data_IF_553512220316
#
_entry.id   IF_553512220316
#
_cell.length_a   1.000
_cell.length_b   1.000
_cell.length_c   1.000
_cell.angle_alpha   90.00
_cell.angle_beta   90.00
_cell.angle_gamma   90.00
#
_symmetry.space_group_name_H-M   'P 1'
#
loop_
_entity.id
_entity.type
_entity.pdbx_description
1 polymer ?
#
# COMPACT_ATOMS: atom_id res chain seq x y z
N UNK A 1 -32.71 -52.45 9.43
CA UNK A 1 -31.75 -51.49 9.83
C UNK A 1 -31.20 -50.91 8.53
N UNK A 2 -31.25 -49.64 8.44
CA UNK A 2 -30.60 -48.96 7.38
C UNK A 2 -29.74 -48.23 7.85
N UNK A 3 -28.67 -47.80 6.86
CA UNK A 3 -27.33 -47.26 7.42
C UNK A 3 -27.60 -46.20 6.47
N UNK A 4 -27.68 -44.68 7.53
CA UNK A 4 -28.08 -43.37 6.18
C UNK A 4 -26.40 -43.24 6.64
N UNK A 5 -25.30 -43.31 5.48
CA UNK A 5 -24.59 -42.31 5.00
C UNK A 5 -24.55 -40.90 4.84
N UNK A 6 -24.27 -40.24 5.59
CA UNK A 6 -24.25 -39.04 5.69
C UNK A 6 -23.08 -38.27 4.73
N UNK A 7 -23.11 -38.27 3.69
CA UNK A 7 -22.46 -37.54 2.93
C UNK A 7 -22.06 -35.96 3.39
N UNK A 8 -20.72 -36.19 4.51
CA UNK A 8 -20.03 -34.55 4.64
C UNK A 8 -19.80 -33.50 3.21
N UNK A 9 -20.83 -33.23 3.42
CA UNK A 9 -20.16 -32.06 2.04
C UNK A 9 -18.88 -31.71 2.41
N UNK A 10 -17.36 -32.04 1.59
CA UNK A 10 -16.21 -30.71 1.87
C UNK A 10 -16.69 -29.65 1.90
N UNK A 11 -16.24 -29.43 3.34
CA UNK A 11 -16.13 -27.67 3.46
C UNK A 11 -15.08 -27.29 2.36
N UNK A 12 -15.76 -26.49 1.22
CA UNK A 12 -14.82 -25.82 0.06
C UNK A 12 -14.42 -24.55 0.79
N UNK A 13 -12.98 -24.61 1.55
CA UNK A 13 -12.37 -23.60 2.01
C UNK A 13 -12.75 -22.13 1.19
N UNK A 14 -14.00 -21.34 2.22
CA UNK A 14 -14.81 -20.09 1.07
C UNK A 14 -13.72 -18.82 1.73
N UNK A 15 -12.99 -18.39 0.77
CA UNK A 15 -12.84 -17.11 0.69
C UNK A 15 -11.19 -17.14 1.41
N UNK A 16 -10.31 -17.26 0.43
CA UNK A 16 -9.20 -16.26 0.40
C UNK A 16 -9.40 -14.91 0.61
N UNK A 17 -9.63 -13.82 0.96
CA UNK A 17 -10.13 -12.41 1.15
C UNK A 17 -9.15 -12.15 -0.51
N UNK A 18 -10.03 -11.16 -1.31
CA UNK A 18 -9.65 -10.85 -2.11
C UNK A 18 -8.67 -10.06 -1.62
N UNK A 19 -7.10 -9.72 -2.41
CA UNK A 19 -6.33 -8.96 -1.89
C UNK A 19 -6.87 -7.34 -1.74
N UNK A 20 -6.48 -6.50 -0.23
CA UNK A 20 -7.17 -5.54 0.01
C UNK A 20 -5.97 -4.43 -1.19
N UNK A 21 -6.35 -3.62 -1.84
CA UNK A 21 -5.93 -3.09 -2.46
C UNK A 21 -5.57 -1.43 -1.82
N UNK A 22 -4.80 -1.05 -1.60
CA UNK A 22 -5.12 0.89 -1.30
C UNK A 22 -4.01 1.29 -2.66
N UNK A 23 -4.98 2.71 -2.54
CA UNK A 23 -4.35 3.43 -4.05
C UNK A 23 -4.50 4.62 -3.79
N UNK A 24 -3.80 5.38 -4.33
CA UNK A 24 -3.40 6.94 -3.86
C UNK A 24 -3.23 7.49 -5.78
N UNK A 25 -3.37 8.88 -4.71
CA UNK A 25 -3.19 9.95 -6.36
C UNK A 25 -2.32 11.14 -5.82
N UNK A 26 -1.08 10.99 -6.69
CA UNK A 26 -0.26 12.47 -5.86
C UNK A 26 -0.08 12.98 -6.90
N UNK A 27 -0.59 14.54 -7.11
CA UNK A 27 -0.50 15.71 -7.62
C UNK A 27 0.68 16.69 -7.39
N UNK A 28 1.75 16.91 -7.68
CA UNK A 28 2.74 17.48 -6.95
C UNK A 28 3.62 18.09 -8.63
N UNK A 29 3.69 19.84 -7.79
CA UNK A 29 4.62 20.77 -8.55
C UNK A 29 6.24 20.63 -7.87
N UNK A 30 7.20 19.89 -8.55
CA UNK A 30 8.89 20.22 -8.28
C UNK A 30 9.45 21.69 -8.81
N UNK A 31 9.47 22.15 -8.03
CA UNK A 31 10.50 23.74 -8.81
C UNK A 31 11.61 23.43 -8.39
N UNK A 32 12.24 22.77 -9.06
CA UNK A 32 13.79 22.35 -9.45
C UNK A 32 15.09 24.04 -9.45
N UNK A 33 15.52 24.89 -8.68
CA UNK A 33 16.18 26.07 -8.37
C UNK A 33 17.33 25.42 -8.14
N UNK A 34 18.36 25.85 -8.90
CA UNK A 34 19.84 25.00 -8.87
C UNK A 34 20.90 25.22 -7.50
N UNK A 35 20.13 26.15 -6.86
CA UNK A 35 20.44 26.98 -5.45
C UNK A 35 19.40 26.61 -3.60
N UNK A 36 18.70 26.12 -4.34
CA UNK A 36 17.60 25.56 -3.59
C UNK A 36 17.19 24.09 -3.13
N UNK A 37 16.79 23.30 -2.28
CA UNK A 37 16.35 22.27 -1.85
C UNK A 37 15.02 22.48 -2.89
N UNK A 38 14.74 21.41 -3.52
CA UNK A 38 13.56 20.88 -4.22
C UNK A 38 12.17 21.16 -3.09
N UNK A 39 11.38 22.21 -3.64
CA UNK A 39 10.00 23.00 -3.17
C UNK A 39 8.58 22.07 -3.53
N UNK A 40 8.35 21.28 -3.59
CA UNK A 40 7.31 20.27 -3.87
C UNK A 40 6.09 21.21 -3.15
N UNK A 41 5.07 21.13 -3.75
CA UNK A 41 3.99 21.18 -3.65
C UNK A 41 2.80 20.97 -4.50
N UNK A 42 1.85 20.16 -3.68
CA UNK A 42 0.86 18.87 -4.41
C UNK A 42 -0.40 18.80 -3.61
N UNK A 43 -1.22 18.03 -3.74
CA UNK A 43 -1.91 17.03 -3.22
C UNK A 43 -1.55 15.54 -3.41
N UNK A 44 -2.55 14.89 -2.51
CA UNK A 44 -2.22 13.87 -2.10
C UNK A 44 -3.72 13.22 -1.67
N UNK A 45 -3.86 12.19 -2.37
CA UNK A 45 -5.57 11.93 -2.22
C UNK A 45 -5.72 10.20 -2.47
N UNK A 46 -6.59 9.47 -1.11
CA UNK A 46 -6.60 8.35 -1.19
C UNK A 46 -7.83 7.79 -1.71
N UNK A 47 -7.93 6.77 -2.98
CA UNK A 47 -8.81 6.53 -3.73
C UNK A 47 -10.02 5.95 -3.14
N UNK A 48 -10.25 5.22 -2.27
CA UNK A 48 -10.88 4.49 -1.60
C UNK A 48 -12.08 5.20 -0.31
N UNK A 49 -11.40 5.98 0.22
CA UNK A 49 -11.72 6.81 1.28
C UNK A 49 -12.38 8.23 0.88
N UNK A 50 -11.58 8.30 -0.54
CA UNK A 50 -11.84 9.89 -0.75
C UNK A 50 -11.28 11.09 -0.03
N UNK A 51 -10.41 10.97 0.49
CA UNK A 51 -9.43 11.62 1.50
C UNK A 51 -8.34 12.52 0.99
N UNK A 52 -8.52 13.79 0.94
CA UNK A 52 -7.34 14.10 0.38
C UNK A 52 -6.46 15.52 1.21
N UNK A 53 -5.43 15.80 1.05
CA UNK A 53 -4.30 16.44 1.63
C UNK A 53 -3.25 17.43 0.38
N UNK A 54 -3.32 18.30 1.42
CA UNK A 54 -1.86 19.35 0.69
C UNK A 54 -0.77 19.14 1.34
N UNK A 55 0.32 19.36 0.30
CA UNK A 55 1.82 18.73 1.10
C UNK A 55 2.84 19.96 0.18
N UNK A 56 3.87 20.28 1.15
CA UNK A 56 5.17 20.96 0.70
C UNK A 56 6.25 20.31 0.72
N UNK A 57 6.39 19.08 1.34
CA UNK A 57 7.17 18.49 1.61
C UNK A 57 7.21 16.73 1.37
N UNK A 58 7.76 16.42 0.93
CA UNK A 58 7.56 14.42 0.63
C UNK A 58 7.61 13.53 1.90
N UNK A 59 7.87 13.87 3.16
CA UNK A 59 7.97 13.33 4.53
C UNK A 59 6.14 13.78 4.75
N UNK A 60 5.28 14.33 4.60
CA UNK A 60 4.09 14.72 4.67
C UNK A 60 3.07 13.84 3.86
N UNK A 61 3.39 13.87 2.30
CA UNK A 61 3.08 12.56 2.00
C UNK A 61 3.08 11.37 2.26
N UNK A 62 4.16 10.54 3.04
CA UNK A 62 4.56 9.03 3.37
C UNK A 62 3.79 9.10 4.61
N UNK A 63 3.85 10.32 5.45
CA UNK A 63 2.84 10.51 6.75
C UNK A 63 1.47 10.29 6.44
N UNK A 64 1.08 10.75 5.49
CA UNK A 64 -0.46 10.44 5.25
C UNK A 64 -0.59 8.86 4.44
N UNK A 65 0.61 8.47 3.67
CA UNK A 65 0.09 6.90 3.59
C UNK A 65 0.18 6.18 4.54
N UNK A 66 1.22 5.84 5.45
CA UNK A 66 1.12 5.44 6.21
C UNK A 66 0.24 5.17 7.23
N UNK A 67 -0.87 5.42 7.31
CA UNK A 67 -2.60 5.62 8.11
C UNK A 67 -2.87 4.64 7.54
N UNK A 68 -2.64 4.52 6.35
CA UNK A 68 -3.53 3.03 5.38
C UNK A 68 -3.01 2.41 5.28
N UNK A 69 -1.19 2.30 4.76
CA UNK A 69 -0.80 0.80 4.41
C UNK A 69 0.69 1.29 5.60
N UNK A 70 0.50 -0.19 6.44
CA UNK A 70 1.88 -0.55 6.91
C UNK A 70 3.14 -0.51 6.50
N UNK A 71 3.50 0.66 5.99
CA UNK A 71 4.48 0.76 5.33
C UNK A 71 6.10 -0.06 5.49
N UNK A 72 5.76 -0.59 7.59
CA UNK A 72 7.03 -1.06 8.14
C UNK A 72 7.23 -2.43 7.26
N UNK A 73 5.95 -3.02 6.47
CA UNK A 73 6.82 -4.70 6.08
C UNK A 73 7.46 -4.85 4.71
N UNK A 74 7.55 -3.16 3.74
CA UNK A 74 7.83 -3.63 2.51
C UNK A 74 9.84 -3.37 2.60
N UNK A 75 10.35 -3.28 3.39
CA UNK A 75 12.03 -3.11 2.85
C UNK A 75 12.22 -4.10 3.63
N UNK A 76 12.00 -5.39 2.75
CA UNK A 76 12.82 -6.52 3.14
C UNK A 76 13.28 -7.51 1.90
N UNK A 77 13.16 -6.90 0.76
CA UNK A 77 13.53 -7.56 -0.52
C UNK A 77 14.89 -6.88 -1.55
N UNK A 78 15.42 -6.41 -0.85
CA UNK A 78 16.61 -5.73 -2.17
C UNK A 78 17.91 -6.00 -1.09
N UNK A 79 19.08 -6.66 -0.51
CA UNK A 79 19.79 -6.51 0.25
C UNK A 79 20.59 -8.03 0.08
N UNK A 80 20.01 -9.36 -0.19
CA UNK A 80 20.02 -10.30 -0.38
C UNK A 80 20.98 -10.55 -1.30
N UNK A 81 20.66 -10.21 -2.51
CA UNK A 81 21.21 -10.88 -3.99
C UNK A 81 23.07 -9.92 -4.03
N UNK A 82 24.03 -10.45 -3.08
CA UNK A 82 25.29 -9.77 -3.02
C UNK A 82 26.18 -10.81 -1.64
N UNK A 83 26.64 -12.15 -2.21
CA UNK A 83 27.54 -12.69 -1.79
C UNK A 83 27.13 -14.32 -2.78
N UNK A 84 28.09 -13.87 -3.26
CA UNK A 84 28.45 -15.46 -4.26
C UNK A 84 29.90 -15.75 -5.10
N UNK A 85 30.70 -15.63 -4.58
CA UNK A 85 32.21 -16.39 -4.67
C UNK A 85 33.31 -15.28 -5.20
#
# INVERSE_FOLDING_TARGET
>A
MGYFIRAEVPQIPTMAQPPSIQSFLIRFISEETADVAPSYRGSIRHVQSGNEVRFTTWEEVEHFVSRYVALNRLRRSREDDGLGT
#
